data_IF_388450586179
#
_entry.id   IF_388450586179
#
_cell.length_a   1.000
_cell.length_b   1.000
_cell.length_c   1.000
_cell.angle_alpha   90.00
_cell.angle_beta   90.00
_cell.angle_gamma   90.00
#
_symmetry.space_group_name_H-M   'P 1'
#
loop_
_entity.id
_entity.type
_entity.pdbx_description
1 polymer ?
#
# COMPACT_ATOMS: atom_id res chain seq x y z
N UNK A 1 18.81 -17.75 13.34
CA UNK A 1 17.55 -18.27 13.88
C UNK A 1 17.24 -18.73 12.11
N UNK A 2 17.01 -19.88 12.49
CA UNK A 2 16.28 -21.19 11.16
C UNK A 2 15.11 -21.65 11.46
N UNK A 3 14.45 -21.98 10.27
CA UNK A 3 13.04 -22.68 10.83
C UNK A 3 12.42 -22.83 9.24
N UNK A 4 11.68 -23.64 9.02
CA UNK A 4 10.79 -24.30 8.07
C UNK A 4 9.65 -23.30 8.33
N UNK A 5 8.97 -22.62 7.11
CA UNK A 5 7.81 -22.12 6.70
C UNK A 5 6.70 -22.24 6.13
N UNK A 6 5.75 -22.11 6.85
CA UNK A 6 4.32 -23.09 5.86
C UNK A 6 4.09 -21.81 5.39
N UNK A 7 3.45 -21.33 4.11
CA UNK A 7 2.43 -20.24 3.80
C UNK A 7 0.63 -21.25 3.40
N UNK A 8 -0.10 -20.80 4.18
CA UNK A 8 -1.35 -21.21 3.27
C UNK A 8 -2.03 -19.84 2.21
N UNK A 9 -1.94 -20.21 1.43
CA UNK A 9 -3.03 -19.15 0.35
C UNK A 9 -4.45 -19.65 0.87
N UNK A 10 -5.27 -18.52 1.77
CA UNK A 10 -6.66 -18.82 1.68
C UNK A 10 -7.47 -17.63 0.50
N UNK A 11 -7.86 -18.14 -0.49
CA UNK A 11 -8.39 -17.13 -1.74
C UNK A 11 -9.31 -17.73 -2.09
N UNK A 12 -11.34 -17.08 -1.92
CA UNK A 12 -12.21 -17.45 -2.43
C UNK A 12 -12.17 -17.28 -4.18
N UNK A 13 -11.25 -16.75 -4.60
CA UNK A 13 -11.28 -16.55 -6.25
C UNK A 13 -10.36 -17.47 -6.78
N UNK A 14 -9.72 -17.17 -8.32
CA UNK A 14 -8.70 -17.77 -9.15
C UNK A 14 -7.67 -17.11 -8.42
N UNK A 15 -6.65 -18.05 -8.12
CA UNK A 15 -4.96 -17.55 -7.95
C UNK A 15 -4.29 -18.40 -8.84
N UNK A 16 -3.27 -17.45 -9.06
CA UNK A 16 -2.12 -17.91 -10.04
C UNK A 16 -0.81 -17.91 -9.09
N UNK A 17 0.31 -18.34 -8.63
CA UNK A 17 1.68 -18.20 -8.25
C UNK A 17 2.41 -18.12 -9.27
N UNK A 18 3.42 -17.13 -9.32
CA UNK A 18 4.36 -17.65 -10.40
C UNK A 18 6.18 -16.92 -9.46
N UNK A 19 6.99 -17.94 -9.97
CA UNK A 19 8.14 -17.98 -9.41
C UNK A 19 8.94 -17.70 -10.87
N UNK A 20 9.86 -16.50 -10.67
CA UNK A 20 10.47 -15.92 -11.50
C UNK A 20 9.35 -15.89 -13.33
N UNK A 21 8.55 -15.32 -13.19
CA UNK A 21 7.55 -15.24 -14.31
C UNK A 21 6.85 -16.65 -14.91
N UNK A 22 7.62 -17.60 -14.91
CA UNK A 22 6.99 -19.11 -14.57
C UNK A 22 5.56 -19.23 -13.77
N UNK A 23 4.32 -19.79 -14.49
CA UNK A 23 3.54 -20.04 -13.23
C UNK A 23 3.54 -21.26 -12.83
N UNK A 24 3.84 -21.31 -11.40
CA UNK A 24 4.44 -22.86 -10.61
C UNK A 24 3.02 -23.45 -10.12
N UNK A 25 1.54 -22.48 -10.10
CA UNK A 25 0.34 -22.29 -9.77
C UNK A 25 -0.85 -22.11 -10.36
N UNK A 26 -1.45 -22.72 -10.42
CA UNK A 26 -2.85 -22.24 -10.90
C UNK A 26 -4.13 -23.06 -10.09
N UNK A 27 -4.85 -21.92 -9.39
CA UNK A 27 -6.29 -22.18 -9.25
C UNK A 27 -7.10 -21.72 -9.99
N UNK A 28 -8.05 -22.69 -10.26
CA UNK A 28 -8.96 -22.18 -11.54
C UNK A 28 -10.19 -21.39 -10.48
N UNK A 29 -11.33 -20.45 -10.97
CA UNK A 29 -12.46 -20.40 -10.06
C UNK A 29 -13.08 -21.48 -9.89
N UNK A 30 -13.37 -21.78 -8.34
CA UNK A 30 -14.15 -22.74 -8.24
C UNK A 30 -15.74 -22.55 -8.11
N UNK A 31 -16.39 -23.40 -8.95
CA UNK A 31 -17.99 -23.11 -8.91
C UNK A 31 -18.65 -23.35 -7.69
N UNK A 32 -18.40 -23.71 -6.25
CA UNK A 32 -18.33 -24.25 -5.03
C UNK A 32 -16.89 -23.86 -4.30
N UNK A 33 -17.52 -23.16 -3.03
CA UNK A 33 -16.15 -23.55 -1.86
C UNK A 33 -15.88 -24.79 -1.80
N UNK A 34 -14.49 -25.04 -2.34
CA UNK A 34 -13.79 -25.85 -1.69
C UNK A 34 -13.10 -26.03 -0.29
N UNK A 35 -12.55 -26.89 0.51
CA UNK A 35 -11.30 -26.64 1.17
C UNK A 35 -10.41 -25.98 1.29
N UNK A 36 -9.93 -25.66 1.91
CA UNK A 36 -8.78 -24.48 2.10
C UNK A 36 -7.61 -25.71 1.55
N UNK A 37 -6.68 -24.91 0.36
CA UNK A 37 -5.43 -25.56 -0.30
C UNK A 37 -4.19 -25.12 0.01
N UNK A 38 -3.18 -25.92 0.40
CA UNK A 38 -2.13 -25.58 0.98
C UNK A 38 -0.68 -25.54 0.10
N UNK A 39 0.45 -24.72 0.02
CA UNK A 39 1.17 -24.82 -0.82
C UNK A 39 2.30 -24.54 -0.30
N UNK A 40 3.34 -25.60 -0.67
CA UNK A 40 5.08 -25.49 -0.34
C UNK A 40 5.72 -24.60 -1.35
N UNK A 41 6.17 -23.32 -0.23
CA UNK A 41 7.17 -22.98 -1.35
C UNK A 41 8.55 -22.83 -0.48
N UNK A 42 9.81 -22.56 -1.10
CA UNK A 42 10.81 -23.54 -0.21
C UNK A 42 12.02 -22.21 -0.49
N UNK A 43 12.31 -21.40 0.38
CA UNK A 43 13.39 -20.58 0.44
C UNK A 43 14.46 -20.70 1.29
N UNK A 44 15.71 -20.63 0.58
CA UNK A 44 17.21 -21.16 1.15
C UNK A 44 18.11 -19.82 1.28
N UNK A 45 17.79 -19.19 2.56
CA UNK A 45 18.68 -18.05 2.33
C UNK A 45 20.30 -18.20 3.61
N UNK A 46 21.02 -17.52 3.54
CA UNK A 46 22.10 -17.81 4.02
C UNK A 46 22.97 -16.07 4.84
N UNK A 47 23.63 -15.77 5.64
CA UNK A 47 24.16 -14.75 5.74
C UNK A 47 25.44 -14.32 4.94
N UNK A 48 25.38 -12.87 5.22
CA UNK A 48 26.43 -12.26 3.94
C UNK A 48 27.80 -13.05 4.05
N UNK A 49 28.36 -13.37 3.46
CA UNK A 49 29.66 -13.48 3.21
C UNK A 49 30.60 -12.67 4.13
N UNK A 50 31.78 -13.18 5.12
CA UNK A 50 32.33 -12.33 6.07
C UNK A 50 33.37 -11.14 5.22
N UNK A 51 33.93 -11.95 3.84
CA UNK A 51 34.52 -10.85 3.13
C UNK A 51 33.77 -9.82 2.33
N UNK A 52 32.19 -9.79 2.43
CA UNK A 52 31.56 -8.83 2.03
C UNK A 52 31.19 -7.70 3.47
N UNK A 53 30.81 -8.46 4.31
CA UNK A 53 31.00 -7.86 5.77
C UNK A 53 31.98 -6.94 6.30
N UNK A 54 32.88 -7.61 5.94
CA UNK A 54 34.39 -6.58 6.39
C UNK A 54 34.84 -5.33 5.43
N UNK A 55 34.30 -5.37 4.59
CA UNK A 55 34.32 -4.30 3.58
C UNK A 55 33.15 -2.93 3.88
N UNK A 56 32.43 -3.51 4.94
CA UNK A 56 31.67 -2.55 5.51
C UNK A 56 30.92 -2.47 6.89
N UNK A 57 32.29 -2.59 7.84
CA UNK A 57 32.60 -2.34 8.99
C UNK A 57 32.04 -3.22 10.24
N UNK A 58 31.59 -4.81 9.24
CA UNK A 58 31.50 -5.84 10.08
C UNK A 58 30.37 -6.11 10.47
N UNK A 59 29.11 -5.00 10.19
CA UNK A 59 27.72 -5.30 10.66
C UNK A 59 26.45 -4.97 9.18
N UNK A 60 25.87 -5.89 9.30
CA UNK A 60 24.55 -5.37 8.37
C UNK A 60 22.92 -5.99 8.72
N UNK A 61 22.25 -5.24 8.52
CA UNK A 61 20.78 -5.61 8.42
C UNK A 61 20.48 -6.70 7.60
N UNK A 62 20.74 -7.63 7.78
CA UNK A 62 20.26 -8.70 6.91
C UNK A 62 18.57 -9.39 6.85
N UNK A 63 18.00 -9.18 5.84
CA UNK A 63 16.73 -9.76 5.59
C UNK A 63 16.23 -10.67 4.59
N UNK A 64 15.76 -11.65 4.56
CA UNK A 64 14.99 -12.52 3.98
C UNK A 64 13.40 -12.27 4.18
N UNK A 65 12.77 -11.74 2.87
CA UNK A 65 11.13 -11.42 3.15
C UNK A 65 10.68 -12.20 1.87
N UNK A 66 9.01 -13.43 2.48
CA UNK A 66 8.29 -13.24 1.03
C UNK A 66 7.34 -12.52 1.02
N UNK A 67 6.50 -12.06 0.45
CA UNK A 67 4.98 -11.10 0.47
C UNK A 67 4.62 -11.54 -0.58
N UNK A 68 3.21 -11.89 -0.43
CA UNK A 68 2.34 -12.36 -1.60
C UNK A 68 0.76 -10.84 -1.69
N UNK A 69 0.73 -10.41 -2.42
CA UNK A 69 -0.18 -9.64 -2.81
C UNK A 69 -1.02 -10.32 -3.56
N UNK A 70 -2.39 -9.63 -3.81
CA UNK A 70 -3.52 -10.35 -4.81
C UNK A 70 -3.36 -9.02 -6.04
N UNK A 71 -3.70 -10.28 -7.09
CA UNK A 71 -3.45 -9.39 -8.29
C UNK A 71 -4.81 -8.30 -8.26
N UNK A 72 -4.03 -7.15 -9.05
CA UNK A 72 -5.51 -5.91 -8.76
C UNK A 72 -5.14 -5.41 -10.58
N UNK A 73 -6.46 -5.62 -11.19
CA UNK A 73 -6.26 -5.00 -12.72
C UNK A 73 -6.40 -3.84 -12.47
N UNK A 74 -6.02 -2.32 -12.00
CA UNK A 74 -5.85 -1.40 -11.73
C UNK A 74 -6.96 -0.41 -12.37
N UNK A 75 -6.89 -0.69 -14.14
CA UNK A 75 -7.67 0.07 -14.73
C UNK A 75 -9.48 -0.49 -14.17
N UNK A 76 -9.41 -1.55 -13.70
CA UNK A 76 -10.87 -2.12 -13.43
C UNK A 76 -11.31 -1.41 -11.92
N UNK A 77 -10.42 -1.98 -11.00
CA UNK A 77 -10.21 -1.44 -9.54
C UNK A 77 -10.82 -0.01 -9.64
N UNK A 78 -10.13 1.10 -10.61
CA UNK A 78 -10.17 2.62 -10.79
C UNK A 78 -12.04 3.04 -11.09
N UNK A 79 -12.03 1.91 -11.86
CA UNK A 79 -13.69 2.40 -12.43
C UNK A 79 -14.62 1.83 -11.43
N UNK A 80 -14.43 0.58 -10.75
CA UNK A 80 -15.21 0.19 -9.69
C UNK A 80 -15.85 1.05 -8.15
N UNK A 81 -14.35 1.68 -8.22
CA UNK A 81 -14.20 2.75 -6.83
C UNK A 81 -14.47 4.24 -7.18
N UNK A 82 -14.67 4.67 -8.41
CA UNK A 82 -15.01 5.73 -9.59
C UNK A 82 -16.43 5.72 -9.21
N UNK A 83 -17.11 4.54 -9.79
CA UNK A 83 -18.48 4.24 -9.40
C UNK A 83 -19.27 4.12 -8.18
N UNK A 84 -18.57 3.06 -7.07
CA UNK A 84 -18.98 2.87 -5.58
C UNK A 84 -18.84 4.56 -4.89
N UNK A 85 -17.99 5.35 -5.47
CA UNK A 85 -17.93 6.96 -4.83
C UNK A 85 -19.13 7.52 -5.31
N UNK A 86 -19.72 7.52 -6.47
CA UNK A 86 -21.44 8.39 -6.92
C UNK A 86 -22.26 7.69 -6.22
N UNK A 87 -22.23 6.77 -5.35
CA UNK A 87 -23.24 6.38 -4.93
C UNK A 87 -23.12 6.66 -3.15
N UNK A 88 -22.02 7.22 -2.69
CA UNK A 88 -21.86 7.54 -1.38
C UNK A 88 -22.17 9.51 -1.53
N UNK A 89 -22.62 9.78 -0.06
CA UNK A 89 -22.71 10.97 0.03
C UNK A 89 -21.02 11.79 0.25
N UNK A 90 -20.08 11.25 0.80
CA UNK A 90 -18.80 11.68 1.17
C UNK A 90 -18.04 10.44 0.59
N UNK A 91 -17.36 10.95 -0.16
CA UNK A 91 -16.06 9.59 -0.16
C UNK A 91 -15.03 9.87 -0.14
N UNK A 92 -14.25 9.36 0.70
CA UNK A 92 -13.08 9.22 1.69
C UNK A 92 -11.76 7.58 0.95
N UNK A 93 -10.58 8.94 0.78
CA UNK A 93 -9.80 8.08 0.47
C UNK A 93 -8.52 8.23 1.03
N UNK A 94 -7.45 7.40 1.06
CA UNK A 94 -6.45 6.96 1.28
C UNK A 94 -5.43 7.09 0.23
N UNK A 95 -4.53 7.70 0.37
CA UNK A 95 -3.14 8.00 -0.50
C UNK A 95 -1.75 8.56 0.50
N UNK A 96 -0.72 8.01 -0.21
CA UNK A 96 0.76 8.55 0.16
C UNK A 96 1.67 7.34 -0.28
N UNK A 97 2.62 7.48 0.57
CA UNK A 97 3.50 6.69 0.52
C UNK A 97 3.27 5.12 0.80
N UNK A 98 4.91 4.05 1.37
CA UNK A 98 4.80 2.73 1.34
C UNK A 98 5.91 2.84 2.06
N UNK A 99 6.49 2.18 3.24
CA UNK A 99 7.59 1.88 3.87
C UNK A 99 8.89 1.30 2.28
N UNK A 100 8.25 0.88 1.43
CA UNK A 100 9.37 0.82 0.28
C UNK A 100 9.59 2.00 -0.55
N UNK A 101 8.68 3.05 -0.25
CA UNK A 101 9.13 4.69 -0.95
C UNK A 101 9.70 5.45 -0.14
N UNK A 102 9.30 4.90 1.18
CA UNK A 102 10.47 5.90 2.27
C UNK A 102 10.96 4.91 3.08
N UNK A 103 12.27 4.99 3.48
CA UNK A 103 12.72 4.10 3.93
C UNK A 103 14.63 4.03 4.31
N UNK A 104 14.67 4.04 5.53
CA UNK A 104 16.51 4.34 5.91
C UNK A 104 16.99 3.81 4.43
N UNK A 105 18.08 4.05 4.33
CA UNK A 105 19.16 3.45 3.27
C UNK A 105 18.99 3.80 2.13
N UNK A 106 18.30 4.93 1.41
CA UNK A 106 17.74 5.46 -0.03
C UNK A 106 16.81 6.66 -0.16
N UNK A 107 17.15 7.13 -0.91
CA UNK A 107 16.58 8.53 -1.01
C UNK A 107 15.09 8.40 -2.00
N UNK A 108 14.07 8.94 -1.54
CA UNK A 108 13.05 8.73 -2.91
C UNK A 108 13.92 9.70 -4.27
N UNK A 109 13.30 9.05 -5.60
CA UNK A 109 14.08 9.93 -7.06
C UNK A 109 12.62 11.01 -7.24
N UNK A 110 11.51 10.75 -6.75
CA UNK A 110 10.65 11.60 -7.20
C UNK A 110 9.52 12.41 -5.98
N UNK A 111 9.01 13.34 -6.07
CA UNK A 111 8.45 13.52 -5.13
C UNK A 111 6.66 12.89 -5.13
N UNK A 112 6.34 12.87 -6.42
CA UNK A 112 4.85 11.96 -7.11
C UNK A 112 4.36 11.01 -5.92
N UNK A 113 3.51 11.00 -5.92
CA UNK A 113 1.94 9.79 -5.67
C UNK A 113 2.87 8.63 -7.39
N UNK A 114 2.33 7.45 -6.80
CA UNK A 114 2.33 6.58 -7.73
C UNK A 114 0.88 6.52 -9.21
N UNK A 115 1.34 6.90 -10.21
CA UNK A 115 0.19 7.50 -11.30
C UNK A 115 -0.88 7.07 -10.84
N UNK A 116 -0.97 5.90 -10.31
CA UNK A 116 -2.24 4.73 -10.00
C UNK A 116 -3.21 5.71 -8.80
N UNK A 117 -2.24 6.60 -8.22
CA UNK A 117 -3.09 6.64 -7.28
C UNK A 117 -3.39 8.38 -7.91
N UNK A 118 -2.63 9.14 -8.61
CA UNK A 118 -3.71 10.32 -9.51
C UNK A 118 -5.06 9.85 -10.04
N UNK A 119 -4.53 8.57 -11.30
CA UNK A 119 -5.98 8.89 -11.70
C UNK A 119 -7.06 8.17 -10.86
N UNK A 120 -6.88 7.46 -9.80
CA UNK A 120 -7.71 6.72 -8.85
C UNK A 120 -8.69 8.02 -8.10
N UNK A 121 -7.63 9.18 -8.04
CA UNK A 121 -8.31 10.57 -7.05
C UNK A 121 -9.09 11.06 -8.41
N UNK A 122 -8.68 11.41 -9.66
CA UNK A 122 -8.85 12.18 -10.34
C UNK A 122 -10.15 11.36 -10.85
N UNK A 123 -10.28 10.02 -11.37
CA UNK A 123 -11.70 9.47 -11.74
C UNK A 123 -12.82 9.47 -10.79
N UNK A 124 -12.13 9.93 -9.01
CA UNK A 124 -13.24 9.45 -7.83
C UNK A 124 -13.96 11.13 -8.35
N UNK A 125 -12.65 12.41 -7.59
CA UNK A 125 -13.28 13.36 -8.07
C UNK A 125 -14.22 13.70 -8.64
N UNK A 126 -14.41 13.44 -9.77
CA UNK A 126 -15.34 13.79 -11.07
C UNK A 126 -16.50 13.05 -10.93
N UNK A 127 -16.44 11.96 -10.37
CA UNK A 127 -18.11 11.31 -9.43
C UNK A 127 -18.44 11.51 -8.38
N UNK A 128 -17.77 12.12 -7.10
CA UNK A 128 -18.32 12.63 -6.24
C UNK A 128 -17.49 14.11 -6.14
N UNK A 129 -17.68 15.09 -6.30
CA UNK A 129 -17.73 16.21 -5.69
C UNK A 129 -17.30 16.69 -3.89
N UNK A 130 -17.62 15.74 -3.32
CA UNK A 130 -17.80 15.42 -1.42
C UNK A 130 -16.63 14.77 -1.20
N UNK A 131 -15.60 14.83 -2.56
CA UNK A 131 -14.01 14.15 -1.45
C UNK A 131 -13.36 14.40 -0.85
N UNK A 132 -12.83 13.51 0.29
CA UNK A 132 -12.63 13.92 0.88
C UNK A 132 -10.88 13.48 0.54
N UNK A 133 -9.11 13.80 0.48
CA UNK A 133 -8.18 12.61 0.24
C UNK A 133 -7.39 12.80 1.66
N UNK A 134 -7.41 11.62 2.72
CA UNK A 134 -6.14 12.10 3.38
C UNK A 134 -4.99 11.17 3.17
N UNK A 135 -3.80 11.92 3.30
CA UNK A 135 -2.31 11.73 2.78
C UNK A 135 -1.86 11.43 4.31
N UNK A 136 -0.88 9.69 3.84
CA UNK A 136 -0.03 9.12 4.59
C UNK A 136 1.16 9.16 4.27
N UNK A 137 1.98 10.29 4.49
CA UNK A 137 3.13 9.96 3.76
C UNK A 137 4.31 10.73 4.95
N UNK A 138 5.52 10.32 4.86
CA UNK A 138 6.55 10.70 5.93
C UNK A 138 7.02 12.10 5.55
N UNK A 139 7.28 12.64 4.52
CA UNK A 139 7.50 13.93 3.86
C UNK A 139 6.80 14.32 2.78
N UNK A 140 7.40 15.38 2.39
CA UNK A 140 5.93 15.92 1.19
C UNK A 140 6.31 15.05 -0.18
N UNK A 141 4.87 15.46 -0.52
CA UNK A 141 4.58 14.59 -1.78
C UNK A 141 3.83 15.74 -2.60
N UNK A 142 3.64 15.40 -4.59
CA UNK A 142 3.55 16.45 -5.19
C UNK A 142 1.77 16.63 -4.69
N UNK A 143 1.15 17.59 -4.34
CA UNK A 143 -0.50 17.56 -4.57
C UNK A 143 -1.04 18.17 -5.81
N UNK A 144 -0.10 19.14 -6.05
CA UNK A 144 -0.80 19.70 -7.55
C UNK A 144 -1.59 19.17 -8.54
N UNK A 145 -1.46 18.22 -8.82
CA UNK A 145 -2.22 17.42 -10.21
C UNK A 145 -3.76 17.23 -9.32
N UNK A 146 -3.97 17.46 -8.19
CA UNK A 146 -5.40 16.91 -7.52
C UNK A 146 -5.90 18.20 -6.43
N UNK A 147 -5.35 19.10 -6.17
CA UNK A 147 -5.14 19.64 -4.81
C UNK A 147 -6.45 20.97 -5.30
N UNK A 148 -6.39 21.19 -6.10
CA UNK A 148 -7.40 22.22 -6.80
C UNK A 148 -8.79 21.84 -6.76
N UNK A 149 -8.86 20.43 -7.03
CA UNK A 149 -10.37 19.59 -7.58
C UNK A 149 -10.61 19.10 -6.03
N UNK A 150 -10.17 19.10 -5.36
CA UNK A 150 -10.41 18.14 -3.91
C UNK A 150 -11.08 19.06 -2.46
N UNK A 151 -12.10 19.15 -2.24
CA UNK A 151 -12.95 20.08 -1.48
C UNK A 151 -12.20 19.70 0.22
N UNK A 152 -11.43 18.83 0.79
CA UNK A 152 -11.19 18.58 1.64
C UNK A 152 -9.73 17.86 1.78
N UNK A 153 -8.73 18.08 2.23
CA UNK A 153 -7.49 16.95 1.88
C UNK A 153 -6.70 17.58 3.94
N UNK A 154 -6.26 16.57 4.24
CA UNK A 154 -6.24 15.90 5.73
C UNK A 154 -4.50 15.61 5.68
N UNK A 155 -3.59 15.90 5.60
CA UNK A 155 -2.26 15.41 5.53
C UNK A 155 -2.39 15.01 7.29
N UNK A 156 -2.32 13.39 7.23
CA UNK A 156 -1.97 12.66 8.78
C UNK A 156 -0.45 12.05 8.78
N UNK A 157 0.55 12.21 8.20
CA UNK A 157 1.78 11.03 8.10
C UNK A 157 1.59 10.04 8.48
N UNK A 158 3.03 10.09 9.21
CA UNK A 158 3.17 7.91 9.39
C UNK A 158 2.41 8.01 11.36
N UNK A 159 1.13 8.06 11.16
CA UNK A 159 1.04 8.71 12.91
C UNK A 159 0.81 7.74 13.80
N UNK A 160 1.40 5.86 13.29
CA UNK A 160 1.71 5.06 14.29
C UNK A 160 0.18 3.97 14.65
N UNK A 161 0.26 3.42 16.00
CA UNK A 161 -0.66 2.15 15.61
C UNK A 161 -2.04 3.02 16.19
N UNK A 162 -2.22 4.14 16.95
CA UNK A 162 -3.88 4.88 16.57
C UNK A 162 -4.48 5.69 15.44
N UNK A 163 -3.43 5.47 14.66
CA UNK A 163 -3.85 6.70 12.67
C UNK A 163 -5.25 6.52 12.64
N UNK A 164 -5.65 5.66 12.28
CA UNK A 164 -7.12 5.16 12.20
C UNK A 164 -8.04 5.83 13.28
N UNK A 165 -8.23 5.72 14.41
CA UNK A 165 -8.78 6.60 15.36
C UNK A 165 -8.84 7.87 15.39
N UNK A 166 -7.76 8.24 15.54
CA UNK A 166 -6.92 9.74 15.06
C UNK A 166 -7.67 10.41 13.76
N UNK A 167 -8.04 9.92 12.88
CA UNK A 167 -8.11 10.29 11.64
C UNK A 167 -9.30 10.85 11.60
N UNK A 168 -10.46 9.47 12.03
CA UNK A 168 -11.46 9.28 12.25
C UNK A 168 -12.03 10.35 13.70
N UNK A 169 -11.70 10.78 14.31
CA UNK A 169 -11.81 11.85 15.53
C UNK A 169 -11.89 12.95 14.88
N UNK A 170 -10.94 13.48 13.95
CA UNK A 170 -10.86 14.57 13.03
C UNK A 170 -11.98 14.98 12.41
N UNK A 171 -12.01 13.93 11.21
CA UNK A 171 -13.31 14.00 10.69
C UNK A 171 -14.60 14.15 11.02
N UNK A 172 -14.94 13.19 12.04
CA UNK A 172 -16.30 13.08 12.46
C UNK A 172 -16.14 14.34 13.37
N UNK A 173 -15.12 15.31 13.29
CA UNK A 173 -15.15 16.87 14.68
C UNK A 173 -15.05 16.53 16.51
N UNK A 174 -15.02 15.09 16.40
CA UNK A 174 -14.74 15.28 18.07
C UNK A 174 -13.43 15.69 18.84
N UNK A 175 -12.56 16.22 17.40
CA UNK A 175 -11.21 16.95 17.85
C UNK A 175 -11.05 17.63 16.41
N UNK A 176 -10.79 19.20 16.99
CA UNK A 176 -10.02 19.87 15.80
C UNK A 176 -9.07 20.15 15.19
N UNK A 177 -8.80 20.40 14.11
CA UNK A 177 -7.48 19.92 13.35
C UNK A 177 -7.28 21.26 13.78
N UNK A 178 -5.24 20.61 14.93
CA UNK A 178 -4.96 22.03 15.11
C UNK A 178 -3.16 22.20 14.59
N UNK A 179 -2.51 20.64 13.43
CA UNK A 179 -1.35 20.89 13.11
C UNK A 179 -1.02 22.04 12.37
N UNK A 180 0.41 22.32 12.45
CA UNK A 180 0.82 22.91 11.49
C UNK A 180 2.00 22.18 10.74
N UNK A 181 2.04 22.59 9.26
CA UNK A 181 3.07 22.20 8.74
C UNK A 181 4.48 22.07 9.44
N UNK A 182 5.58 21.26 9.30
CA UNK A 182 6.41 21.32 9.77
C UNK A 182 8.15 21.51 8.54
N UNK A 183 7.28 21.21 7.06
CA UNK A 183 8.15 21.60 6.06
C UNK A 183 7.37 22.02 5.25
N UNK A 184 7.98 22.92 4.04
CA UNK A 184 7.63 23.36 2.92
C UNK A 184 7.47 22.48 1.42
#
# INVERSE_FOLDING_TARGET
MSGDHTFSEITTGKADVLINGEKVFHRPQEPVLLPETEYKVESHSWATDENVLSKIGGTMFQRASLRSMEYLDIPTVISDVADAAESCEIAVFFVGTTNGMESEGYDRDTMDLTSDQYDLIAAVVARNPKTVVVNLSGSPVTVSPFIDQVPTFLQAWVAGQECGLAIARILLGDVNPSGRLPMS
#
